data_IF_440113492968
#
_entry.id   IF_440113492968
#
_cell.length_a   1.000
_cell.length_b   1.000
_cell.length_c   1.000
_cell.angle_alpha   90.00
_cell.angle_beta   90.00
_cell.angle_gamma   90.00
#
_symmetry.space_group_name_H-M   'P 1'
#
loop_
_entity.id
_entity.type
_entity.pdbx_description
1 polymer ?
#
# COMPACT_ATOMS: atom_id res chain seq x y z
N UNK A 1 -71.37 -30.40 8.50
CA UNK A 1 -70.97 -29.88 7.30
C UNK A 1 -70.22 -28.86 7.40
N UNK A 2 -68.62 -28.78 7.20
CA UNK A 2 -68.29 -27.36 7.24
C UNK A 2 -67.64 -26.54 5.78
N UNK A 3 -68.35 -25.69 5.77
CA UNK A 3 -67.87 -24.91 4.34
C UNK A 3 -66.94 -23.92 4.27
N UNK A 4 -65.69 -24.57 3.66
CA UNK A 4 -64.34 -23.72 4.05
C UNK A 4 -64.51 -22.32 2.75
N UNK A 5 -64.55 -21.19 3.41
CA UNK A 5 -64.61 -19.86 2.77
C UNK A 5 -63.46 -19.88 2.16
N UNK A 6 -63.48 -19.74 1.08
CA UNK A 6 -61.90 -19.41 0.12
C UNK A 6 -62.10 -18.16 -0.52
N UNK A 7 -61.48 -17.11 0.68
CA UNK A 7 -61.16 -16.01 0.26
C UNK A 7 -60.09 -15.72 -0.31
N UNK A 8 -60.69 -15.20 -1.76
CA UNK A 8 -60.28 -14.38 -3.12
C UNK A 8 -59.40 -13.26 -2.83
N UNK A 9 -57.69 -12.84 -2.76
CA UNK A 9 -57.12 -11.87 -2.51
C UNK A 9 -57.24 -11.19 -3.70
N UNK A 10 -57.87 -9.68 -3.72
CA UNK A 10 -58.09 -9.04 -5.14
C UNK A 10 -56.63 -8.62 -5.68
N UNK A 11 -56.05 -9.44 -6.69
CA UNK A 11 -54.77 -8.92 -7.06
C UNK A 11 -54.10 -7.90 -7.48
N UNK A 12 -53.14 -7.46 -6.46
CA UNK A 12 -52.08 -6.49 -6.77
C UNK A 12 -51.65 -6.71 -8.17
N UNK A 13 -51.83 -5.46 -8.72
CA UNK A 13 -51.31 -5.12 -10.36
C UNK A 13 -49.02 -5.61 -10.15
N UNK A 14 -49.26 -6.69 -10.39
CA UNK A 14 -47.81 -7.07 -10.40
C UNK A 14 -47.15 -6.17 -11.37
N UNK A 15 -46.41 -4.91 -11.33
CA UNK A 15 -45.58 -4.56 -12.07
C UNK A 15 -44.50 -5.23 -12.36
N UNK A 16 -44.36 -6.04 -13.52
CA UNK A 16 -43.02 -6.68 -13.37
C UNK A 16 -41.78 -5.40 -14.14
N UNK A 17 -40.59 -5.73 -14.00
CA UNK A 17 -39.67 -4.97 -15.08
C UNK A 17 -39.66 -5.44 -16.27
N UNK A 18 -39.28 -4.98 -17.35
CA UNK A 18 -39.01 -5.49 -18.72
C UNK A 18 -37.68 -6.19 -18.58
N UNK A 19 -37.45 -6.99 -19.44
CA UNK A 19 -36.18 -8.05 -19.53
C UNK A 19 -35.18 -6.76 -20.28
N UNK A 20 -35.56 -5.84 -21.06
CA UNK A 20 -34.80 -4.89 -22.08
C UNK A 20 -34.39 -3.55 -21.19
N UNK A 21 -35.42 -3.38 -19.87
CA UNK A 21 -35.12 -2.44 -18.87
C UNK A 21 -33.53 -2.84 -18.24
N UNK A 22 -33.90 -3.77 -17.66
CA UNK A 22 -32.43 -4.91 -16.86
C UNK A 22 -31.28 -5.21 -18.11
N UNK A 23 -31.56 -5.21 -19.58
CA UNK A 23 -30.41 -5.09 -20.34
C UNK A 23 -29.94 -3.98 -20.32
N UNK A 24 -30.59 -3.03 -20.57
CA UNK A 24 -30.11 -1.50 -20.90
C UNK A 24 -28.81 -0.98 -19.47
N UNK A 25 -29.80 -1.32 -18.28
CA UNK A 25 -29.06 -1.10 -17.16
C UNK A 25 -27.77 -1.67 -16.69
N UNK A 26 -27.72 -3.30 -17.19
CA UNK A 26 -26.78 -3.94 -16.69
C UNK A 26 -25.65 -3.34 -17.69
N UNK A 27 -25.67 -3.43 -19.63
CA UNK A 27 -25.30 -2.32 -20.14
C UNK A 27 -24.72 -1.23 -19.50
N UNK A 28 -25.52 -0.30 -19.16
CA UNK A 28 -24.11 0.90 -18.73
C UNK A 28 -23.85 0.64 -17.18
N UNK A 29 -24.10 -0.08 -16.81
CA UNK A 29 -23.04 -0.40 -15.19
C UNK A 29 -21.47 -0.96 -15.81
N UNK A 30 -22.13 -1.50 -16.84
CA UNK A 30 -20.75 -2.44 -17.17
C UNK A 30 -19.74 -1.38 -18.00
N UNK A 31 -20.10 -0.81 -18.27
CA UNK A 31 -19.50 0.26 -19.34
C UNK A 31 -18.60 1.53 -18.19
N UNK A 32 -19.68 1.92 -17.28
CA UNK A 32 -18.84 2.42 -16.25
C UNK A 32 -17.93 1.64 -15.33
N UNK A 33 -18.04 0.65 -15.16
CA UNK A 33 -17.24 -0.42 -14.14
C UNK A 33 -16.13 -0.76 -14.74
N UNK A 34 -15.87 -0.82 -16.27
CA UNK A 34 -14.57 -0.82 -16.89
C UNK A 34 -13.94 0.47 -16.99
N UNK A 35 -14.37 1.21 -16.98
CA UNK A 35 -13.55 2.60 -16.41
C UNK A 35 -13.03 2.83 -14.93
N UNK A 36 -13.69 2.69 -14.01
CA UNK A 36 -13.60 2.97 -12.84
C UNK A 36 -13.34 1.90 -11.68
N UNK A 37 -12.52 0.49 -12.65
CA UNK A 37 -12.30 -0.28 -11.43
C UNK A 37 -10.62 -0.33 -11.47
N UNK A 38 -10.48 -0.24 -12.70
CA UNK A 38 -8.48 0.09 -12.42
C UNK A 38 -8.04 1.44 -12.04
N UNK A 39 -8.56 2.88 -12.02
CA UNK A 39 -8.83 3.90 -11.56
C UNK A 39 -9.44 3.79 -9.96
N UNK A 40 -10.04 3.18 -9.61
CA UNK A 40 -10.04 2.51 -7.83
C UNK A 40 -9.03 1.98 -7.68
N UNK A 41 -8.78 0.78 -8.01
CA UNK A 41 -7.37 0.07 -7.80
C UNK A 41 -5.98 0.66 -7.45
N UNK A 42 -5.97 1.86 -8.23
CA UNK A 42 -4.52 2.68 -8.56
C UNK A 42 -4.68 3.59 -6.95
N UNK A 43 -6.59 4.35 -7.00
CA UNK A 43 -6.26 4.83 -5.40
C UNK A 43 -6.06 4.15 -4.23
N UNK A 44 -6.44 3.24 -4.27
CA UNK A 44 -6.34 2.30 -2.56
C UNK A 44 -4.68 1.60 -2.94
N UNK A 45 -4.44 1.68 -4.18
CA UNK A 45 -2.62 1.11 -3.89
C UNK A 45 -1.71 2.28 -3.49
N UNK A 46 -2.21 3.72 -3.59
CA UNK A 46 -1.88 4.95 -3.31
C UNK A 46 -2.02 5.31 -1.74
N UNK A 47 -2.95 4.96 -1.25
CA UNK A 47 -3.48 5.23 0.29
C UNK A 47 -2.55 4.08 0.90
N UNK A 48 -2.21 2.79 0.53
CA UNK A 48 -1.43 1.47 0.62
C UNK A 48 -0.28 2.28 0.78
N UNK A 49 0.66 3.07 -0.21
CA UNK A 49 1.84 3.41 -0.39
C UNK A 49 2.39 4.60 0.68
N UNK A 50 0.76 5.74 0.42
CA UNK A 50 1.01 7.06 1.81
C UNK A 50 1.31 6.87 3.43
N UNK A 51 0.08 5.48 3.69
CA UNK A 51 0.46 5.13 4.89
C UNK A 51 1.90 4.32 5.09
N UNK A 52 2.80 3.92 4.73
CA UNK A 52 4.25 3.60 4.80
C UNK A 52 5.15 5.21 4.80
N UNK A 53 4.68 6.06 4.33
CA UNK A 53 5.70 7.16 4.10
C UNK A 53 5.73 7.92 5.74
N UNK A 54 4.85 8.44 6.35
CA UNK A 54 5.29 8.93 7.88
C UNK A 54 5.87 7.92 8.70
N UNK A 55 5.97 6.86 8.33
CA UNK A 55 6.46 5.25 9.00
C UNK A 55 7.82 5.52 8.75
N UNK A 56 8.35 5.79 7.75
CA UNK A 56 9.96 5.41 7.18
C UNK A 56 10.56 6.54 7.51
N UNK A 57 9.69 8.04 7.59
CA UNK A 57 10.07 9.24 7.72
C UNK A 57 10.62 8.77 9.74
N UNK A 58 9.65 8.63 10.64
CA UNK A 58 9.98 8.47 11.81
C UNK A 58 10.97 7.34 11.84
N UNK A 59 11.25 5.99 11.18
CA UNK A 59 12.29 5.91 11.43
C UNK A 59 13.82 6.16 11.16
N UNK A 60 13.81 7.03 10.05
CA UNK A 60 14.96 7.76 9.78
C UNK A 60 15.45 8.63 10.55
N UNK A 61 14.38 9.78 11.43
CA UNK A 61 14.07 10.15 12.68
C UNK A 61 14.78 9.29 13.93
N UNK A 62 14.53 8.40 14.11
CA UNK A 62 14.96 7.61 15.47
C UNK A 62 16.63 7.26 15.16
N UNK A 63 16.74 6.95 13.91
CA UNK A 63 18.53 6.15 13.40
C UNK A 63 19.44 7.89 13.37
N UNK A 64 18.79 9.28 13.48
CA UNK A 64 19.62 10.36 13.50
C UNK A 64 19.50 11.11 14.76
N UNK A 65 18.64 10.39 15.62
CA UNK A 65 18.52 10.71 17.12
C UNK A 65 19.53 9.46 17.94
N UNK A 66 19.75 8.10 17.42
CA UNK A 66 20.70 7.34 17.94
C UNK A 66 22.13 7.82 17.53
N UNK A 67 22.20 8.47 16.04
CA UNK A 67 23.55 8.32 15.72
C UNK A 67 23.90 9.96 16.32
N UNK A 68 23.26 10.61 16.57
CA UNK A 68 23.32 12.01 17.56
C UNK A 68 24.03 11.55 18.91
N UNK A 69 23.25 10.39 19.74
CA UNK A 69 23.75 9.85 20.82
C UNK A 69 24.76 8.98 20.85
N UNK A 70 24.72 7.95 19.66
CA UNK A 70 25.87 6.70 20.05
C UNK A 70 27.30 7.43 18.88
N UNK A 71 27.31 8.10 18.24
CA UNK A 71 28.35 8.60 17.07
C UNK A 71 28.07 7.58 15.88
N UNK A 72 27.04 6.82 15.67
CA UNK A 72 27.02 5.80 14.49
C UNK A 72 25.37 5.28 14.46
N UNK A 73 24.85 4.60 13.40
CA UNK A 73 23.77 4.49 12.91
C UNK A 73 23.58 3.35 13.60
N UNK A 74 22.38 2.81 13.60
CA UNK A 74 22.44 0.90 14.27
C UNK A 74 21.79 0.56 13.06
N UNK A 75 22.20 -1.05 13.30
CA UNK A 75 21.58 -2.00 12.35
C UNK A 75 20.46 -2.81 13.03
N UNK A 76 19.86 -2.19 14.28
CA UNK A 76 18.79 -3.46 14.66
C UNK A 76 17.57 -2.12 15.11
N UNK A 77 16.61 -2.48 14.87
CA UNK A 77 15.30 -1.50 15.19
C UNK A 77 14.91 -2.01 16.75
N UNK A 78 15.43 -2.41 17.34
CA UNK A 78 15.36 -2.59 18.92
C UNK A 78 16.36 -1.25 19.70
N UNK A 79 17.25 -0.77 18.95
CA UNK A 79 18.47 0.33 19.41
C UNK A 79 17.42 1.58 19.26
N UNK A 80 16.34 1.63 18.40
CA UNK A 80 15.64 2.87 18.03
C UNK A 80 14.48 3.03 19.23
N UNK A 81 14.44 4.05 19.64
CA UNK A 81 12.90 4.98 20.23
C UNK A 81 11.81 4.61 19.34
N UNK A 82 11.44 3.75 18.65
CA UNK A 82 10.42 3.86 17.73
C UNK A 82 9.25 2.47 18.91
N UNK A 83 8.12 2.88 19.06
CA UNK A 83 7.03 2.38 19.76
C UNK A 83 6.28 1.45 18.33
N UNK A 84 6.66 -0.05 18.44
CA UNK A 84 6.76 -1.22 17.88
C UNK A 84 5.62 -1.19 17.24
N UNK A 85 5.72 -1.03 15.79
CA UNK A 85 4.17 -0.86 15.03
C UNK A 85 4.66 -2.35 14.18
N UNK A 86 5.55 -3.87 14.69
CA UNK A 86 5.10 -4.94 14.37
C UNK A 86 6.29 -5.52 14.86
N UNK A 87 6.88 -6.99 14.17
CA UNK A 87 7.73 -7.74 14.80
C UNK A 87 8.63 -7.69 13.68
N UNK A 88 9.76 -7.76 15.09
CA UNK A 88 11.37 -7.31 14.90
C UNK A 88 11.89 -8.60 14.17
N UNK A 89 12.62 -8.56 12.88
CA UNK A 89 13.68 -9.83 12.65
C UNK A 89 14.71 -9.15 12.75
N UNK A 90 15.65 -10.03 13.48
CA UNK A 90 16.90 -9.74 13.88
C UNK A 90 18.15 -10.78 12.53
N UNK A 91 17.64 -10.61 11.32
CA UNK A 91 18.14 -10.94 10.41
C UNK A 91 19.08 -9.50 9.56
N UNK A 92 20.41 -10.40 9.30
CA UNK A 92 21.12 -9.53 8.37
C UNK A 92 20.97 -8.86 6.92
N UNK A 93 20.07 -7.75 6.75
CA UNK A 93 19.92 -6.64 7.48
C UNK A 93 18.55 -6.49 8.30
N UNK A 94 18.33 -5.86 9.36
CA UNK A 94 16.98 -6.16 10.18
C UNK A 94 16.25 -5.72 9.76
N UNK A 95 15.01 -6.65 9.64
CA UNK A 95 13.38 -6.63 9.15
C UNK A 95 12.53 -5.69 10.25
N UNK A 96 11.65 -4.56 10.07
CA UNK A 96 10.58 -4.49 11.07
C UNK A 96 9.06 -4.81 10.12
N UNK A 97 8.35 -5.67 10.14
CA UNK A 97 7.48 -6.02 9.59
C UNK A 97 5.95 -5.58 10.21
N UNK A 98 5.40 -5.45 9.47
CA UNK A 98 3.70 -5.53 10.03
C UNK A 98 2.90 -6.08 8.82
N UNK A 99 1.97 -6.72 9.14
CA UNK A 99 0.71 -7.74 8.47
C UNK A 99 1.78 -8.34 6.97
N UNK A 100 2.00 -7.25 6.07
CA UNK A 100 2.38 -8.00 4.66
C UNK A 100 3.59 -7.03 4.67
N UNK A 101 3.74 -5.97 5.13
CA UNK A 101 4.44 -4.35 5.08
C UNK A 101 5.91 -5.00 5.94
N UNK A 102 6.73 -4.13 5.39
CA UNK A 102 8.65 -4.54 5.81
C UNK A 102 8.98 -3.29 5.96
N UNK A 103 9.73 -2.92 7.00
CA UNK A 103 11.27 -1.68 6.70
C UNK A 103 11.97 -2.30 7.12
N UNK A 104 13.26 -1.69 6.42
CA UNK A 104 14.67 -2.49 6.90
C UNK A 104 15.75 -1.42 6.52
N UNK A 105 16.80 -1.28 7.36
CA UNK A 105 17.71 -0.34 7.45
C UNK A 105 18.74 -0.62 6.85
N UNK A 106 19.64 -0.09 6.05
CA UNK A 106 20.71 -0.07 5.51
C UNK A 106 21.99 1.37 5.86
N UNK A 107 22.88 0.72 6.13
CA UNK A 107 23.88 1.88 6.13
C UNK A 107 24.76 2.19 5.72
N UNK A 108 25.89 1.25 5.17
CA UNK A 108 26.77 1.17 4.56
C UNK A 108 26.98 0.90 2.58
N UNK A 109 27.40 1.67 1.98
CA UNK A 109 27.76 2.93 2.43
C UNK A 109 27.37 4.23 2.08
N UNK A 110 25.84 3.86 1.80
CA UNK A 110 25.09 4.99 1.36
C UNK A 110 23.84 5.34 2.38
N UNK A 111 23.95 4.96 3.46
CA UNK A 111 22.67 4.73 4.48
C UNK A 111 21.56 4.90 3.94
N UNK A 112 20.01 4.16 4.11
CA UNK A 112 18.92 4.71 3.91
C UNK A 112 18.12 3.73 4.68
N UNK A 113 17.06 4.40 4.70
CA UNK A 113 15.71 3.04 5.33
C UNK A 113 14.41 3.28 4.32
N UNK A 114 14.23 1.99 4.32
CA UNK A 114 13.17 1.47 2.67
C UNK A 114 11.77 0.97 3.93
N UNK A 115 11.04 1.54 3.26
CA UNK A 115 9.58 0.59 3.79
C UNK A 115 8.64 0.28 2.56
N UNK A 116 8.40 -0.65 2.49
CA UNK A 116 7.53 -1.39 1.21
C UNK A 116 6.62 -2.47 2.02
N UNK A 117 5.65 -2.48 0.95
CA UNK A 117 4.67 -3.61 1.00
C UNK A 117 4.68 -4.52 -0.32
N UNK A 118 4.41 -5.80 -0.34
CA UNK A 118 4.28 -6.57 -1.29
C UNK A 118 3.68 -6.75 -1.95
N UNK A 119 3.50 -7.10 -3.57
CA UNK A 119 2.42 -6.67 -4.70
C UNK A 119 1.90 -8.18 -5.03
N UNK A 120 0.94 -8.24 -5.75
CA UNK A 120 0.59 -9.93 -5.92
C UNK A 120 1.77 -10.29 -6.99
N UNK A 121 2.57 -10.02 -7.75
CA UNK A 121 3.57 -10.03 -8.84
C UNK A 121 4.85 -10.49 -7.56
N UNK A 122 4.94 -11.61 -7.71
CA UNK A 122 6.60 -12.79 -7.11
C UNK A 122 7.33 -11.30 -6.59
N UNK A 123 7.91 -10.85 -5.75
CA UNK A 123 9.10 -10.10 -5.45
C UNK A 123 9.41 -8.61 -6.10
N UNK A 124 7.89 -8.36 -6.59
CA UNK A 124 7.58 -6.54 -6.63
C UNK A 124 7.07 -6.44 -5.59
N UNK A 125 7.40 -4.66 -5.12
CA UNK A 125 7.66 -4.25 -3.64
C UNK A 125 7.37 -2.79 -4.30
N UNK A 126 6.45 -2.08 -3.69
CA UNK A 126 6.33 -0.79 -3.26
C UNK A 126 6.74 0.22 -2.05
N UNK A 127 6.82 1.00 -2.39
CA UNK A 127 6.78 1.88 -0.97
C UNK A 127 7.82 3.44 -1.32
N UNK A 128 8.56 3.55 -0.42
CA UNK A 128 9.30 4.36 -0.14
C UNK A 128 11.16 4.28 0.43
N UNK A 129 11.68 4.83 -0.07
CA UNK A 129 13.19 5.20 0.33
C UNK A 129 13.34 6.25 0.85
N UNK A 130 13.97 6.61 2.15
CA UNK A 130 14.70 7.87 2.76
C UNK A 130 16.19 7.53 3.42
N UNK A 131 16.63 8.67 2.62
CA UNK A 131 18.06 8.77 2.63
C UNK A 131 18.29 9.03 3.94
N UNK A 132 19.70 8.74 4.54
CA UNK A 132 19.93 8.96 5.99
C UNK A 132 20.73 10.51 5.75
N UNK A 133 21.37 11.14 6.49
CA UNK A 133 21.40 12.36 6.50
C UNK A 133 23.34 12.62 6.25
N UNK A 134 24.17 11.06 6.25
CA UNK A 134 25.20 10.72 6.39
C UNK A 134 25.39 10.37 4.37
N UNK A 135 24.37 10.20 4.27
CA UNK A 135 24.65 9.18 2.93
C UNK A 135 24.58 10.13 1.74
N UNK A 136 24.95 9.63 0.44
CA UNK A 136 25.22 10.66 -0.58
C UNK A 136 23.87 11.75 -1.14
N UNK A 137 23.01 11.13 -0.80
CA UNK A 137 21.62 12.22 -1.08
C UNK A 137 20.75 12.53 0.13
N UNK A 138 21.33 13.09 1.10
CA UNK A 138 21.13 13.77 2.71
C UNK A 138 19.43 13.83 2.44
N UNK A 139 18.56 13.31 3.15
CA UNK A 139 17.01 13.79 3.46
C UNK A 139 16.06 13.40 2.33
N UNK A 140 16.99 12.81 1.07
CA UNK A 140 15.85 12.71 -0.12
C UNK A 140 15.13 11.62 0.28
N UNK A 141 13.98 12.05 -0.36
CA UNK A 141 13.04 10.64 -0.47
C UNK A 141 12.50 10.05 -1.89
N UNK A 142 12.53 8.57 -2.36
CA UNK A 142 12.67 7.93 -3.75
C UNK A 142 11.08 7.37 -3.24
N UNK A 143 10.40 7.36 -4.40
CA UNK A 143 9.37 6.79 -4.47
C UNK A 143 9.86 4.99 -5.18
N UNK A 144 9.66 3.80 -4.26
CA UNK A 144 10.37 2.49 -4.49
C UNK A 144 9.03 2.22 -5.47
N UNK A 145 9.41 1.16 -6.25
CA UNK A 145 8.32 0.42 -7.39
C UNK A 145 8.99 -0.90 -7.65
N UNK A 146 9.96 -1.44 -7.58
CA UNK A 146 10.17 -2.51 -7.47
C UNK A 146 11.64 -2.86 -6.95
N UNK A 147 11.51 -4.23 -6.75
CA UNK A 147 13.12 -4.70 -5.74
C UNK A 147 13.95 -5.25 -6.94
N UNK A 148 15.17 -4.83 -7.04
CA UNK A 148 16.44 -5.55 -7.89
C UNK A 148 15.93 -5.43 -9.32
N UNK A 149 15.60 -6.17 -10.19
CA UNK A 149 15.16 -6.38 -11.85
C UNK A 149 13.27 -6.29 -11.72
N UNK A 150 12.48 -6.16 -11.10
CA UNK A 150 11.32 -6.81 -11.18
C UNK A 150 10.41 -5.66 -10.22
N UNK A 151 10.04 -5.00 -11.49
CA UNK A 151 9.38 -3.81 -11.54
C UNK A 151 7.89 -4.28 -11.49
N UNK A 152 6.71 -3.44 -10.90
CA UNK A 152 5.44 -3.48 -11.35
C UNK A 152 5.08 -2.04 -11.65
N UNK A 153 4.48 -2.18 -13.00
CA UNK A 153 3.91 -1.17 -13.74
C UNK A 153 3.06 -0.35 -13.09
N UNK A 154 1.90 -1.31 -11.81
CA UNK A 154 0.79 -0.20 -11.11
C UNK A 154 1.44 0.66 -9.82
N UNK A 155 2.48 0.01 -9.59
CA UNK A 155 3.28 1.02 -8.60
C UNK A 155 4.27 2.02 -9.17
N UNK A 156 5.03 1.68 -10.19
CA UNK A 156 5.63 2.97 -11.50
C UNK A 156 4.74 3.91 -11.51
N UNK A 157 3.40 3.53 -12.04
CA UNK A 157 2.58 4.50 -12.36
C UNK A 157 1.58 5.51 -11.39
N UNK A 158 1.81 4.51 -9.68
CA UNK A 158 1.78 5.71 -8.81
C UNK A 158 2.73 6.66 -8.61
N UNK A 159 3.98 5.89 -8.52
CA UNK A 159 4.92 6.85 -8.04
C UNK A 159 5.18 8.15 -9.03
N UNK A 160 4.87 8.10 -9.94
CA UNK A 160 4.93 9.25 -11.12
C UNK A 160 3.56 10.47 -10.48
N UNK A 161 2.71 9.62 -9.76
CA UNK A 161 1.58 10.56 -9.14
C UNK A 161 2.13 11.46 -8.01
N UNK A 162 3.22 10.80 -7.11
CA UNK A 162 3.20 11.26 -5.99
C UNK A 162 4.19 12.88 -6.14
N UNK A 163 5.23 12.76 -7.57
CA UNK A 163 5.54 13.94 -7.72
C UNK A 163 7.24 14.07 -6.73
N UNK A 164 7.31 12.50 -6.01
CA UNK A 164 8.68 12.70 -5.67
C UNK A 164 9.70 11.71 -6.53
N UNK A 165 11.08 11.80 -6.33
CA UNK A 165 12.07 11.15 -7.07
C UNK A 165 11.09 9.68 -7.40
N UNK A 166 11.62 8.77 -7.93
CA UNK A 166 11.56 7.47 -8.25
C UNK A 166 12.68 6.60 -8.51
N UNK A 167 12.78 5.51 -7.88
CA UNK A 167 14.00 4.82 -8.32
C UNK A 167 13.64 3.02 -7.79
N UNK A 168 14.39 2.01 -8.34
CA UNK A 168 14.58 0.36 -7.96
C UNK A 168 15.68 0.80 -6.69
N UNK A 169 15.29 -0.56 -6.32
CA UNK A 169 16.20 -0.53 -5.24
C UNK A 169 17.21 -1.45 -5.46
#
# INVERSE_FOLDING_TARGET
MAKIYQKSFPGAKNAGFTLIELLVVVLIIGILAAVAVPQYERAVLKSRMMKLLPVTKDIKNAEELYYLANGKYTENFNDLDITPFGTISTANPSYIGWDKNQCALFHSPFGWVWCTMPMNTPYATCGWKVWLDHSNKPGKIECVYGNYNVQDPKCEEVCKTTGFDYGGI
#
